data_IF_005286521786
#
_entry.id   IF_005286521786
#
_cell.length_a   1.000
_cell.length_b   1.000
_cell.length_c   1.000
_cell.angle_alpha   90.00
_cell.angle_beta   90.00
_cell.angle_gamma   90.00
#
_symmetry.space_group_name_H-M   'P 1'
#
loop_
_entity.id
_entity.type
_entity.pdbx_description
1 polymer ?
#
# COMPACT_ATOMS: atom_id res chain seq x y z
N UNK A 1 -6.36 86.95 8.14
CA UNK A 1 -4.93 87.17 9.81
C UNK A 1 -4.72 86.05 10.25
N UNK A 2 -3.77 85.63 9.57
CA UNK A 2 -1.83 85.82 10.29
C UNK A 2 -2.18 85.15 11.71
N UNK A 3 -1.35 84.38 12.76
CA UNK A 3 0.35 83.86 11.84
C UNK A 3 0.82 83.06 12.73
N UNK A 4 1.67 81.96 12.35
CA UNK A 4 3.11 81.75 13.33
C UNK A 4 3.38 81.68 14.66
N UNK A 5 3.59 80.12 15.05
CA UNK A 5 4.87 79.88 15.81
C UNK A 5 6.18 80.13 16.87
N UNK A 6 5.92 79.28 17.78
CA UNK A 6 6.91 78.66 17.86
C UNK A 6 7.50 77.45 19.03
N UNK A 7 8.07 76.46 18.92
CA UNK A 7 8.48 75.37 19.31
C UNK A 7 9.15 76.07 21.07
N UNK A 8 9.64 74.74 21.68
CA UNK A 8 10.27 74.22 22.71
C UNK A 8 10.13 73.48 23.56
N UNK A 9 10.88 72.28 23.22
CA UNK A 9 11.14 70.79 24.19
C UNK A 9 11.43 70.99 25.14
N UNK A 10 11.46 70.30 26.07
CA UNK A 10 11.71 69.34 27.30
C UNK A 10 11.08 68.00 27.49
N UNK A 11 12.14 67.23 27.21
CA UNK A 11 12.00 65.36 27.80
C UNK A 11 12.13 65.58 29.39
N UNK A 12 11.16 64.36 29.63
CA UNK A 12 10.99 63.83 30.94
C UNK A 12 10.97 62.68 30.98
N UNK A 13 11.74 61.27 32.11
CA UNK A 13 12.28 60.52 31.90
C UNK A 13 11.72 59.01 32.10
N UNK A 14 12.39 57.75 31.06
CA UNK A 14 12.26 56.88 31.20
C UNK A 14 11.57 56.35 32.61
N UNK A 15 10.34 55.45 32.29
CA UNK A 15 9.58 54.63 33.55
C UNK A 15 10.05 53.23 33.17
N UNK A 16 10.60 52.59 33.84
CA UNK A 16 10.93 51.13 33.98
C UNK A 16 10.30 50.59 33.08
N UNK A 17 11.33 49.21 32.32
CA UNK A 17 10.61 48.17 30.93
C UNK A 17 10.33 47.47 32.72
N UNK A 18 9.32 46.93 32.85
CA UNK A 18 9.04 45.90 33.90
C UNK A 18 9.26 44.36 32.39
N UNK A 19 10.65 43.52 32.44
CA UNK A 19 10.88 42.65 31.87
C UNK A 19 10.24 41.48 32.19
N UNK A 20 8.91 41.19 31.89
CA UNK A 20 8.04 40.01 31.51
C UNK A 20 8.81 38.74 30.55
N UNK A 21 9.88 38.01 31.60
CA UNK A 21 9.95 37.14 31.10
C UNK A 21 9.15 36.20 30.81
N UNK A 22 8.69 36.22 29.68
CA UNK A 22 7.96 35.29 29.02
C UNK A 22 8.72 34.34 28.70
N UNK A 23 8.78 32.52 29.19
CA UNK A 23 9.03 31.60 29.11
C UNK A 23 8.10 31.34 27.86
N UNK A 24 8.96 31.14 26.74
CA UNK A 24 8.57 30.98 25.56
C UNK A 24 8.28 29.53 25.84
N UNK A 25 7.99 28.93 25.80
CA UNK A 25 7.00 27.37 25.95
C UNK A 25 7.54 27.05 24.35
N UNK A 26 8.57 27.01 24.21
CA UNK A 26 9.11 25.77 23.04
C UNK A 26 8.17 24.93 22.85
N UNK A 27 7.22 24.66 22.04
CA UNK A 27 6.20 22.94 21.64
C UNK A 27 7.35 22.80 21.06
N UNK A 28 8.19 21.94 21.80
CA UNK A 28 8.36 20.58 21.22
C UNK A 28 7.11 19.67 20.39
N UNK A 29 6.50 20.59 19.43
CA UNK A 29 5.65 19.24 18.72
C UNK A 29 6.76 18.09 18.11
N UNK A 30 5.74 16.46 19.12
CA UNK A 30 6.77 15.79 18.10
C UNK A 30 6.91 15.57 17.03
N UNK A 31 8.09 15.09 16.64
CA UNK A 31 8.42 14.89 15.22
C UNK A 31 8.08 13.54 14.74
N UNK A 32 7.16 13.65 14.13
CA UNK A 32 6.49 12.68 13.50
C UNK A 32 7.73 12.87 11.94
N UNK A 33 8.40 11.51 11.71
CA UNK A 33 9.65 11.27 10.99
C UNK A 33 8.93 11.19 9.42
N UNK A 34 8.38 12.14 8.79
CA UNK A 34 7.89 11.89 7.60
C UNK A 34 8.43 10.95 7.22
N UNK A 35 7.94 9.80 6.34
CA UNK A 35 8.21 9.04 5.79
C UNK A 35 7.87 8.81 4.17
N UNK A 36 9.11 7.88 3.38
CA UNK A 36 8.22 7.86 1.95
C UNK A 36 7.80 6.52 2.17
N UNK A 37 6.71 6.44 2.23
CA UNK A 37 6.17 4.95 1.88
C UNK A 37 5.42 4.93 0.38
N UNK A 38 5.91 3.38 -0.05
CA UNK A 38 5.30 3.09 -1.41
C UNK A 38 4.29 2.00 -1.13
N UNK A 39 2.65 2.08 -1.61
CA UNK A 39 1.98 1.47 -1.10
C UNK A 39 2.06 0.56 -2.27
N UNK A 40 1.82 -0.69 -2.11
CA UNK A 40 1.16 -1.96 -2.99
C UNK A 40 -0.09 -2.20 -2.98
N UNK A 41 -0.78 -3.11 -3.60
CA UNK A 41 -2.08 -3.94 -3.49
C UNK A 41 -1.99 -4.86 -4.38
N UNK A 42 -2.57 -6.09 -3.91
CA UNK A 42 -3.50 -7.57 -4.68
C UNK A 42 -4.66 -7.12 -5.44
N UNK A 43 -5.12 -5.90 -4.53
CA UNK A 43 -6.54 -5.22 -5.17
C UNK A 43 -5.72 -4.50 -6.16
N UNK A 44 -7.38 -3.90 -6.95
CA UNK A 44 -7.10 -2.69 -8.02
C UNK A 44 -7.10 -1.59 -7.54
N UNK A 45 -5.91 -0.83 -8.18
CA UNK A 45 -5.28 0.56 -7.83
C UNK A 45 -6.33 1.68 -7.42
N UNK A 46 -8.06 1.12 -7.49
CA UNK A 46 -9.41 1.97 -7.88
C UNK A 46 -9.83 1.25 -6.64
N UNK A 47 -9.70 0.61 -5.68
CA UNK A 47 -10.07 -0.02 -4.52
C UNK A 47 -10.13 1.04 -3.58
N UNK A 48 -11.50 0.92 -2.70
CA UNK A 48 -11.40 1.99 -1.78
C UNK A 48 -10.19 2.06 -0.24
N UNK A 49 -9.54 0.65 -0.20
CA UNK A 49 -8.91 0.35 0.59
C UNK A 49 -7.30 1.19 1.05
N UNK A 50 -6.88 0.62 -0.51
CA UNK A 50 -5.63 1.63 -0.94
C UNK A 50 -5.44 3.18 -1.11
N UNK A 51 -6.58 3.61 -1.33
CA UNK A 51 -7.03 5.03 -1.67
C UNK A 51 -7.27 6.05 -0.34
N UNK A 52 -7.65 5.00 0.60
CA UNK A 52 -8.09 5.66 1.60
C UNK A 52 -6.95 5.63 2.63
N UNK A 53 -6.31 4.46 2.63
CA UNK A 53 -4.89 4.56 3.36
C UNK A 53 -3.47 5.42 2.96
N UNK A 54 -4.02 6.01 1.64
CA UNK A 54 -3.28 7.09 0.91
C UNK A 54 -2.80 8.50 1.81
N UNK A 55 -4.28 8.44 1.55
CA UNK A 55 -4.85 9.39 1.98
C UNK A 55 -4.78 9.83 3.78
N UNK A 56 -4.99 8.86 4.20
CA UNK A 56 -4.93 9.04 5.84
C UNK A 56 -3.34 8.71 6.11
N UNK A 57 -2.51 8.48 5.74
CA UNK A 57 -0.91 8.75 5.53
C UNK A 57 -0.44 10.24 5.11
N UNK A 58 -0.84 10.59 3.89
CA UNK A 58 -0.70 11.78 3.54
C UNK A 58 -0.91 13.14 4.76
N UNK A 59 -2.47 13.06 5.30
CA UNK A 59 -2.58 13.96 6.59
C UNK A 59 -2.01 13.75 7.61
N UNK A 60 -1.09 12.73 7.80
CA UNK A 60 -0.30 12.79 8.87
C UNK A 60 1.43 12.86 8.40
N UNK A 61 1.59 13.95 7.63
CA UNK A 61 2.48 14.17 6.67
C UNK A 61 3.78 13.31 6.43
N UNK A 62 3.23 12.30 5.70
CA UNK A 62 4.17 10.88 4.96
C UNK A 62 4.11 11.33 3.38
N UNK A 63 5.03 11.42 2.73
CA UNK A 63 4.88 11.26 0.95
C UNK A 63 4.78 9.65 1.14
N UNK A 64 3.58 9.77 -0.24
CA UNK A 64 2.83 8.51 -0.43
C UNK A 64 3.12 8.52 -1.53
N UNK A 65 3.73 7.44 -2.40
CA UNK A 65 3.31 6.78 -3.96
C UNK A 65 2.36 5.18 -3.81
N UNK A 66 1.36 5.42 -4.79
CA UNK A 66 0.98 4.34 -4.34
C UNK A 66 1.33 3.41 -6.61
N UNK A 67 1.31 2.09 -6.44
CA UNK A 67 1.62 1.49 -7.36
C UNK A 67 1.19 0.67 -7.66
N UNK A 68 0.03 0.32 -8.18
CA UNK A 68 -0.79 -1.29 -8.06
C UNK A 68 -1.54 -1.45 -9.66
N UNK A 69 -1.79 -2.92 -9.99
CA UNK A 69 -2.63 -2.94 -10.90
C UNK A 69 -3.37 -2.80 -11.26
N UNK A 70 -3.22 -2.47 -13.01
CA UNK A 70 -4.62 -1.87 -13.59
C UNK A 70 -5.90 -2.91 -13.82
N UNK A 71 -5.50 -4.33 -13.23
CA UNK A 71 -6.30 -5.56 -14.09
C UNK A 71 -5.68 -6.45 -12.83
N UNK A 72 -5.65 -6.33 -11.13
CA UNK A 72 -5.36 -7.68 -10.55
C UNK A 72 -5.86 -8.74 -10.75
N UNK A 73 -7.13 -8.82 -11.40
CA UNK A 73 -8.10 -10.48 -11.36
C UNK A 73 -8.59 -10.43 -12.64
N UNK A 74 -7.46 -11.06 -14.01
CA UNK A 74 -7.18 -11.50 -14.95
C UNK A 74 -8.04 -12.91 -14.52
N UNK A 75 -8.22 -13.62 -13.67
CA UNK A 75 -8.15 -14.99 -13.27
C UNK A 75 -10.48 -14.90 -13.03
N UNK A 76 -10.91 -13.62 -12.85
CA UNK A 76 -12.48 -14.18 -12.84
C UNK A 76 -13.05 -14.74 -14.22
N UNK A 77 -13.42 -15.64 -14.50
CA UNK A 77 -13.65 -16.35 -15.72
C UNK A 77 -14.93 -15.32 -16.03
N UNK A 78 -15.21 -15.33 -17.35
CA UNK A 78 -16.58 -14.50 -17.71
C UNK A 78 -17.55 -14.65 -17.31
N UNK A 79 -18.37 -14.59 -15.84
CA UNK A 79 -19.41 -14.73 -15.51
C UNK A 79 -20.67 -14.18 -15.85
N UNK A 80 -21.24 -14.59 -17.27
CA UNK A 80 -22.28 -14.30 -17.93
C UNK A 80 -22.21 -12.98 -18.14
N UNK A 81 -21.87 -12.63 -19.50
CA UNK A 81 -22.01 -11.59 -20.57
C UNK A 81 -22.56 -12.71 -21.62
N UNK A 82 -23.66 -12.78 -21.40
CA UNK A 82 -24.95 -13.83 -22.28
C UNK A 82 -25.93 -12.50 -22.83
N UNK A 83 -26.10 -11.56 -22.51
CA UNK A 83 -26.89 -11.02 -23.43
C UNK A 83 -26.68 -9.50 -23.76
N UNK A 84 -25.62 -8.97 -24.20
CA UNK A 84 -25.30 -7.87 -24.80
C UNK A 84 -23.91 -7.96 -25.86
N UNK A 85 -23.64 -9.25 -26.08
CA UNK A 85 -22.85 -9.46 -27.30
C UNK A 85 -22.81 -8.40 -28.97
N UNK A 86 -23.84 -8.22 -29.24
CA UNK A 86 -24.06 -7.41 -30.43
C UNK A 86 -23.57 -5.87 -30.46
N UNK A 87 -23.13 -5.40 -29.32
CA UNK A 87 -22.50 -3.77 -29.38
C UNK A 87 -21.20 -3.71 -29.27
N UNK A 88 -20.15 -4.58 -28.92
CA UNK A 88 -18.75 -4.32 -29.10
C UNK A 88 -18.05 -4.64 -29.72
N UNK A 89 -18.54 -5.01 -31.04
CA UNK A 89 -17.70 -5.39 -32.26
C UNK A 89 -17.02 -4.03 -32.77
N UNK A 90 -16.67 -2.81 -32.23
CA UNK A 90 -16.40 -1.62 -32.26
C UNK A 90 -15.17 -1.12 -31.68
N UNK A 91 -14.69 -1.48 -30.56
CA UNK A 91 -13.81 -1.60 -29.88
C UNK A 91 -12.32 -2.22 -29.74
N UNK A 92 -11.82 -1.81 -30.91
CA UNK A 92 -10.76 -2.93 -31.18
C UNK A 92 -9.82 -3.34 -29.82
N UNK A 93 -9.13 -4.50 -30.32
CA UNK A 93 -7.90 -5.44 -29.97
C UNK A 93 -7.05 -4.30 -28.82
N UNK A 94 -7.07 -4.10 -27.67
CA UNK A 94 -6.26 -3.53 -27.06
C UNK A 94 -6.62 -2.78 -25.76
N UNK A 95 -6.28 -3.68 -24.47
CA UNK A 95 -6.55 -3.35 -23.33
C UNK A 95 -8.04 -2.78 -22.61
N UNK A 96 -8.67 -3.49 -22.06
CA UNK A 96 -10.55 -3.43 -21.15
C UNK A 96 -10.23 -1.71 -21.22
N UNK A 97 -10.37 -0.95 -22.80
CA UNK A 97 -10.06 0.43 -22.49
C UNK A 97 -10.56 1.88 -21.40
N UNK A 98 -11.09 1.09 -19.99
CA UNK A 98 -10.97 1.79 -18.99
C UNK A 98 -10.60 1.60 -17.76
N UNK A 99 -9.78 0.03 -17.38
CA UNK A 99 -9.15 -0.73 -15.87
C UNK A 99 -10.64 -0.94 -15.19
N UNK A 100 -10.24 -1.47 -14.01
CA UNK A 100 -11.34 -1.79 -13.14
C UNK A 100 -11.91 -0.61 -12.49
N UNK A 101 -13.56 -0.94 -12.60
CA UNK A 101 -14.59 0.49 -12.63
C UNK A 101 -14.45 1.01 -13.99
N UNK A 102 -14.28 0.98 -14.80
CA UNK A 102 -13.68 1.71 -15.96
C UNK A 102 -13.40 2.84 -15.93
N UNK A 103 -12.38 3.55 -14.74
CA UNK A 103 -12.14 4.48 -14.09
C UNK A 103 -11.77 5.43 -15.35
N UNK A 104 -10.64 4.75 -16.01
CA UNK A 104 -10.10 5.99 -16.98
C UNK A 104 -10.63 6.15 -18.61
N UNK A 105 -11.90 5.53 -18.59
CA UNK A 105 -13.10 5.97 -19.54
C UNK A 105 -13.01 7.81 -19.76
N UNK A 106 -13.10 8.16 -20.99
CA UNK A 106 -13.10 9.40 -21.01
C UNK A 106 -14.16 10.13 -20.46
N UNK A 107 -15.74 9.51 -20.19
CA UNK A 107 -16.57 9.85 -19.34
C UNK A 107 -16.91 9.92 -18.00
N UNK A 108 -16.11 9.20 -17.54
CA UNK A 108 -15.93 9.11 -16.00
C UNK A 108 -14.92 10.06 -15.72
N UNK A 109 -13.55 10.08 -16.52
CA UNK A 109 -12.62 11.45 -15.96
C UNK A 109 -13.55 12.58 -16.14
N UNK A 110 -14.01 12.81 -17.26
CA UNK A 110 -14.99 13.64 -16.93
C UNK A 110 -15.79 14.39 -15.58
N UNK A 111 -16.51 13.21 -15.62
CA UNK A 111 -17.69 13.61 -14.31
C UNK A 111 -16.86 13.48 -12.98
N UNK A 112 -15.90 13.00 -12.98
CA UNK A 112 -14.67 13.02 -11.91
C UNK A 112 -14.46 14.48 -11.53
N UNK A 113 -14.33 15.17 -12.64
CA UNK A 113 -13.38 16.52 -12.66
C UNK A 113 -14.19 17.25 -12.40
N UNK A 114 -15.81 17.30 -12.91
CA UNK A 114 -16.94 18.16 -12.82
C UNK A 114 -17.40 18.13 -11.42
N UNK A 115 -17.53 16.60 -10.43
CA UNK A 115 -17.53 17.02 -9.24
C UNK A 115 -16.53 17.77 -8.61
N UNK A 116 -15.38 17.57 -8.88
CA UNK A 116 -14.22 18.64 -8.20
C UNK A 116 -14.72 19.85 -8.01
N UNK A 117 -15.32 20.16 -9.33
CA UNK A 117 -15.35 21.55 -9.99
C UNK A 117 -16.44 22.65 -8.84
N UNK A 118 -16.92 21.63 -8.43
CA UNK A 118 -18.50 21.99 -7.97
C UNK A 118 -18.47 21.74 -6.22
N UNK A 119 -17.03 21.04 -5.89
CA UNK A 119 -16.87 21.11 -4.55
C UNK A 119 -15.93 21.65 -4.00
N UNK A 120 -15.46 22.63 -4.93
CA UNK A 120 -14.41 23.81 -4.87
C UNK A 120 -15.07 24.71 -3.49
N UNK A 121 -14.45 24.99 -2.37
CA UNK A 121 -14.77 25.67 -1.09
C UNK A 121 -15.69 27.48 -1.91
N UNK A 122 -16.36 27.30 -1.32
CA UNK A 122 -17.05 28.68 -2.01
C UNK A 122 -16.43 29.54 -0.66
N UNK A 123 -16.54 30.91 -1.42
CA UNK A 123 -16.18 32.11 -0.37
C UNK A 123 -17.19 32.94 -0.13
N UNK A 124 -17.39 34.08 0.64
CA UNK A 124 -19.24 35.17 0.58
C UNK A 124 -19.59 34.52 -1.19
N UNK A 125 -21.13 34.98 -0.74
CA UNK A 125 -22.01 34.67 -1.40
C UNK A 125 -21.67 33.31 -2.51
N UNK A 126 -21.65 32.87 -1.95
CA UNK A 126 -21.43 31.32 -2.67
C UNK A 126 -20.33 31.50 -3.75
N UNK A 127 -19.63 31.89 -3.90
CA UNK A 127 -18.54 32.53 -5.20
C UNK A 127 -17.29 31.40 -4.80
N UNK A 128 -16.87 30.90 -5.67
CA UNK A 128 -15.50 30.23 -5.95
C UNK A 128 -14.62 31.65 -6.90
N UNK A 129 -13.49 31.46 -6.02
CA UNK A 129 -12.44 31.99 -6.05
C UNK A 129 -11.72 31.82 -7.52
N UNK A 130 -11.29 32.78 -8.51
CA UNK A 130 -10.25 33.03 -9.53
C UNK A 130 -9.62 31.13 -8.92
N UNK A 131 -8.75 32.14 -8.16
CA UNK A 131 -7.23 31.75 -8.05
C UNK A 131 -7.70 29.96 -7.53
N UNK A 132 -8.97 29.33 -7.17
CA UNK A 132 -9.15 28.17 -6.43
C UNK A 132 -9.39 27.38 -7.60
N UNK A 133 -10.35 27.80 -8.28
CA UNK A 133 -10.46 27.79 -9.98
C UNK A 133 -9.50 27.47 -11.11
N UNK A 134 -8.51 28.57 -11.06
CA UNK A 134 -7.37 28.34 -12.27
C UNK A 134 -5.98 27.16 -11.08
N UNK A 135 -6.01 26.99 -10.35
CA UNK A 135 -5.56 25.78 -9.23
C UNK A 135 -5.78 24.71 -9.49
N UNK A 136 -7.20 23.83 -9.39
CA UNK A 136 -7.57 22.49 -9.61
C UNK A 136 -7.84 22.77 -11.64
N UNK A 137 -8.00 23.60 -12.14
CA UNK A 137 -7.70 24.06 -14.04
C UNK A 137 -5.97 23.36 -14.44
N UNK A 138 -4.89 23.77 -13.43
CA UNK A 138 -3.26 23.53 -13.58
C UNK A 138 -3.53 22.66 -13.13
N UNK A 139 -3.92 21.76 -12.18
CA UNK A 139 -4.05 20.23 -11.55
C UNK A 139 -4.38 19.40 -13.12
N UNK A 140 -5.26 19.79 -13.55
CA UNK A 140 -6.32 18.72 -14.47
C UNK A 140 -5.85 18.89 -15.66
N UNK A 141 -5.03 19.72 -15.95
CA UNK A 141 -4.05 20.15 -17.19
C UNK A 141 -2.74 19.89 -17.47
N UNK A 142 -2.21 19.58 -16.21
CA UNK A 142 -1.14 18.51 -16.47
C UNK A 142 -1.17 17.20 -16.61
N UNK A 143 -0.40 17.19 -17.65
CA UNK A 143 -0.51 15.78 -18.68
C UNK A 143 0.48 14.65 -17.57
N UNK A 144 -1.05 13.30 -17.32
CA UNK A 144 -0.69 12.39 -16.47
C UNK A 144 0.33 11.67 -17.73
N UNK A 145 1.41 11.26 -17.01
CA UNK A 145 2.10 10.00 -17.74
C UNK A 145 1.86 8.92 -17.88
N UNK A 146 1.49 8.43 -19.14
CA UNK A 146 0.80 7.40 -19.46
C UNK A 146 1.71 6.42 -21.10
N UNK A 147 1.77 5.31 -20.80
CA UNK A 147 2.42 4.37 -21.86
C UNK A 147 2.11 2.71 -21.88
N UNK A 148 2.21 2.05 -22.58
CA UNK A 148 1.77 0.70 -22.61
C UNK A 148 2.08 0.00 -21.61
N UNK A 149 2.43 0.11 -20.71
CA UNK A 149 3.19 -1.06 -19.76
C UNK A 149 2.30 -0.01 -18.48
N UNK A 150 2.33 1.35 -17.76
CA UNK A 150 1.63 1.97 -16.98
C UNK A 150 1.18 3.46 -17.32
N UNK A 151 0.32 3.68 -16.28
CA UNK A 151 0.27 5.33 -16.28
C UNK A 151 0.07 5.95 -14.77
N UNK A 152 -0.31 7.33 -14.60
CA UNK A 152 -0.46 7.75 -13.80
C UNK A 152 -2.30 8.13 -13.70
N UNK A 153 -3.00 8.15 -12.46
CA UNK A 153 -4.33 8.58 -12.28
C UNK A 153 -4.42 10.27 -12.45
N UNK A 154 -4.97 10.31 -13.64
CA UNK A 154 -5.54 11.78 -13.96
C UNK A 154 -5.56 12.57 -13.15
N UNK A 155 -6.59 12.14 -12.20
CA UNK A 155 -7.13 12.91 -10.52
C UNK A 155 -6.28 12.85 -9.60
N UNK A 156 -5.20 12.07 -9.56
CA UNK A 156 -4.23 11.79 -8.19
C UNK A 156 -2.78 11.68 -9.04
N UNK A 157 -2.24 12.56 -9.12
CA UNK A 157 -0.55 12.43 -9.15
C UNK A 157 0.29 11.13 -8.32
N UNK A 158 0.11 10.80 -7.08
CA UNK A 158 0.31 9.50 -6.30
C UNK A 158 0.45 8.42 -6.49
N UNK A 159 -0.98 7.86 -7.43
CA UNK A 159 -1.37 6.74 -7.96
C UNK A 159 -0.90 6.52 -9.60
N UNK A 160 -0.71 5.53 -9.51
CA UNK A 160 0.03 4.57 -10.85
C UNK A 160 -0.36 3.58 -10.68
N UNK A 161 -1.07 2.66 -12.17
CA UNK A 161 -1.49 1.91 -12.50
C UNK A 161 -0.78 0.88 -13.67
N UNK A 162 -0.52 -0.12 -13.44
CA UNK A 162 0.52 -1.20 -14.65
C UNK A 162 -0.55 -2.30 -15.00
N UNK A 163 -0.47 -2.07 -15.72
CA UNK A 163 -1.04 -3.36 -16.98
C UNK A 163 -0.37 -4.43 -17.24
N UNK A 164 -0.57 -5.35 -15.70
CA UNK A 164 0.21 -6.12 -15.55
C UNK A 164 -0.37 -6.67 -14.02
N UNK A 165 0.37 -8.05 -13.47
CA UNK A 165 -0.15 -8.57 -12.06
C UNK A 165 0.94 -7.56 -11.04
N UNK A 166 -0.04 -7.61 -9.86
CA UNK A 166 0.68 -7.13 -8.94
C UNK A 166 2.22 -7.23 -8.30
N UNK A 167 2.60 -8.47 -8.60
CA UNK A 167 3.61 -8.60 -8.46
C UNK A 167 4.58 -7.58 -9.71
N UNK A 168 3.98 -7.78 -10.66
CA UNK A 168 4.99 -6.52 -11.89
C UNK A 168 4.71 -5.32 -11.79
N UNK A 169 3.68 -5.07 -10.84
CA UNK A 169 3.64 -3.57 -10.39
C UNK A 169 4.25 -3.05 -10.03
N UNK A 170 4.29 -3.69 -8.59
CA UNK A 170 5.51 -3.89 -7.83
C UNK A 170 7.01 -3.59 -8.22
N UNK A 171 7.19 -4.65 -9.17
CA UNK A 171 8.87 -4.74 -9.82
C UNK A 171 8.84 -3.72 -10.57
N UNK A 172 7.89 -3.33 -11.63
CA UNK A 172 7.97 -2.06 -12.13
C UNK A 172 7.92 -0.50 -11.18
N UNK A 173 7.41 -0.96 -10.36
CA UNK A 173 7.67 0.57 -8.86
C UNK A 173 9.09 1.04 -8.76
N UNK A 174 9.92 -0.35 -8.65
CA UNK A 174 11.01 -0.03 -8.43
C UNK A 174 12.44 0.29 -9.50
N UNK A 175 12.08 -0.79 -10.77
CA UNK A 175 13.12 -0.56 -11.41
C UNK A 175 12.78 0.63 -12.38
N UNK A 176 11.55 1.01 -12.44
CA UNK A 176 11.25 1.76 -13.44
C UNK A 176 10.74 3.21 -13.08
N UNK A 177 9.44 3.18 -12.73
CA UNK A 177 8.68 4.16 -12.24
C UNK A 177 9.02 5.39 -11.30
N UNK A 178 9.40 4.60 -10.11
CA UNK A 178 9.91 5.48 -9.24
C UNK A 178 11.39 6.18 -9.79
N UNK A 179 12.22 6.00 -10.06
CA UNK A 179 13.58 6.21 -10.57
C UNK A 179 13.35 7.35 -12.15
N UNK A 180 12.69 7.00 -12.91
CA UNK A 180 12.24 7.71 -14.33
C UNK A 180 11.15 9.07 -13.51
N UNK A 181 10.25 8.84 -12.36
CA UNK A 181 9.24 9.74 -12.11
C UNK A 181 9.46 10.36 -11.22
N UNK A 182 10.24 10.05 -9.89
CA UNK A 182 10.16 10.29 -8.45
C UNK A 182 11.59 9.99 -8.06
N UNK A 183 12.79 10.38 -8.80
CA UNK A 183 14.00 9.90 -8.43
C UNK A 183 14.37 10.36 -7.16
N UNK A 184 13.70 10.92 -6.28
CA UNK A 184 14.07 11.49 -5.23
C UNK A 184 13.30 11.09 -3.78
N UNK A 185 12.36 10.00 -4.30
CA UNK A 185 11.65 9.30 -3.32
C UNK A 185 12.12 8.07 -3.50
N UNK A 186 12.90 7.80 -2.55
CA UNK A 186 13.74 6.22 -1.89
C UNK A 186 12.47 5.92 -0.75
N UNK A 187 11.94 4.92 -0.86
CA UNK A 187 10.91 4.19 -0.24
C UNK A 187 11.90 3.68 1.67
N UNK A 188 11.16 4.48 2.52
CA UNK A 188 11.17 3.46 3.91
C UNK A 188 11.10 2.64 4.36
N UNK A 189 9.21 2.36 3.41
CA UNK A 189 8.54 1.57 3.87
C UNK A 189 7.65 1.40 2.93
N UNK A 190 7.77 -0.35 2.45
CA UNK A 190 6.26 -0.97 1.77
C UNK A 190 5.33 -1.23 2.46
N UNK A 191 4.01 -0.81 2.11
CA UNK A 191 2.85 -1.27 2.22
C UNK A 191 2.35 -2.23 1.48
N UNK A 192 1.88 -3.41 1.92
CA UNK A 192 1.09 -4.26 0.80
C UNK A 192 -0.32 -4.19 0.92
N UNK A 193 -1.07 -3.54 0.64
CA UNK A 193 -2.73 -3.03 1.41
C UNK A 193 -3.43 -1.86 1.88
N UNK A 194 -4.28 -2.08 2.38
CA UNK A 194 -4.89 -2.88 2.74
C UNK A 194 -5.80 -3.65 1.84
N UNK A 195 -5.50 -4.80 2.00
CA UNK A 195 -6.00 -6.18 0.79
C UNK A 195 -7.57 -6.66 1.35
N UNK A 196 -8.25 -6.81 0.23
CA UNK A 196 -9.27 -7.77 0.69
C UNK A 196 -9.46 -9.18 0.18
N UNK A 197 -9.75 -9.80 1.45
CA UNK A 197 -9.24 -11.20 1.51
C UNK A 197 -8.26 -11.33 2.46
N UNK A 198 -8.11 -12.32 3.18
CA UNK A 198 -6.94 -13.07 4.34
C UNK A 198 -5.73 -13.60 3.21
N UNK A 199 -4.55 -12.88 3.96
CA UNK A 199 -3.29 -13.68 3.28
C UNK A 199 -2.82 -13.76 4.28
N UNK A 200 -2.87 -15.40 4.94
CA UNK A 200 -2.33 -16.15 5.80
C UNK A 200 -1.18 -16.42 5.41
N UNK A 201 -0.23 -16.09 6.97
CA UNK A 201 1.24 -16.71 6.52
C UNK A 201 1.81 -18.06 6.42
N UNK A 202 2.10 -18.46 5.52
CA UNK A 202 2.53 -19.71 4.90
C UNK A 202 3.40 -20.05 6.18
N UNK A 203 3.30 -22.01 6.11
CA UNK A 203 3.69 -23.07 7.60
C UNK A 203 5.25 -22.55 6.81
N UNK A 204 6.34 -23.07 7.99
CA UNK A 204 7.28 -23.33 7.64
C UNK A 204 7.74 -24.47 7.39
N UNK A 205 8.77 -24.25 5.88
CA UNK A 205 9.10 -26.01 5.23
C UNK A 205 9.92 -25.97 6.25
N UNK A 206 10.09 -27.33 6.43
CA UNK A 206 11.24 -28.60 7.18
C UNK A 206 12.40 -28.51 6.38
N UNK A 207 13.01 -28.32 4.97
CA UNK A 207 13.83 -28.04 3.92
C UNK A 207 14.54 -27.40 4.41
N UNK A 208 15.98 -28.10 4.01
CA UNK A 208 17.57 -27.03 4.69
C UNK A 208 17.68 -26.18 3.51
N UNK A 209 16.97 -25.79 2.02
CA UNK A 209 16.99 -24.74 1.35
C UNK A 209 15.86 -24.13 0.91
N UNK A 210 14.97 -23.53 1.33
CA UNK A 210 13.49 -23.30 0.32
C UNK A 210 13.75 -22.55 -1.09
N UNK A 211 12.94 -23.01 -2.06
CA UNK A 211 12.84 -22.36 -3.26
C UNK A 211 11.27 -21.96 -3.08
N UNK A 212 11.28 -20.72 -3.70
CA UNK A 212 9.98 -19.71 -4.17
C UNK A 212 10.18 -19.05 -5.04
N UNK A 213 9.20 -19.13 -5.67
CA UNK A 213 8.79 -18.77 -7.34
C UNK A 213 7.67 -17.60 -6.84
N UNK A 214 7.82 -16.70 -6.67
CA UNK A 214 7.04 -15.27 -6.62
C UNK A 214 5.70 -15.26 -7.20
N UNK A 215 5.95 -15.60 -9.02
CA UNK A 215 5.18 -15.15 -9.90
C UNK A 215 4.06 -16.38 -9.29
N UNK A 216 4.05 -17.65 -8.77
CA UNK A 216 3.61 -19.28 -8.56
C UNK A 216 3.03 -19.39 -6.87
N UNK A 217 3.62 -17.81 -6.12
CA UNK A 217 3.33 -18.19 -5.02
C UNK A 217 1.63 -17.79 -4.51
N UNK A 218 0.79 -18.92 -3.73
CA UNK A 218 -0.68 -18.43 -3.92
C UNK A 218 -0.88 -17.18 -2.53
N UNK A 219 0.12 -16.81 -1.93
CA UNK A 219 0.07 -16.28 -1.05
C UNK A 219 0.58 -14.82 -2.18
N UNK A 220 -0.18 -13.95 -2.72
CA UNK A 220 0.25 -12.61 -3.31
C UNK A 220 1.17 -11.75 -2.66
N UNK A 221 0.48 -11.51 -1.07
CA UNK A 221 0.90 -10.51 -0.87
C UNK A 221 2.01 -10.83 0.07
N UNK A 222 2.42 -12.21 0.23
CA UNK A 222 4.05 -12.49 1.03
C UNK A 222 4.57 -12.86 -0.26
N UNK A 223 4.56 -12.70 -1.66
CA UNK A 223 5.16 -12.19 -2.93
C UNK A 223 5.59 -11.12 -3.03
N UNK A 224 4.78 -10.12 -2.60
CA UNK A 224 5.19 -8.85 -2.47
C UNK A 224 6.41 -8.11 -1.75
N UNK A 225 5.62 -8.76 -0.13
CA UNK A 225 6.26 -8.78 0.65
C UNK A 225 8.08 -9.02 0.72
N UNK A 226 8.27 -10.33 0.03
CA UNK A 226 9.68 -10.48 -0.65
C UNK A 226 10.15 -10.22 -1.26
N UNK A 227 9.13 -9.65 -2.08
CA UNK A 227 9.96 -8.18 -3.25
C UNK A 227 10.62 -7.37 -2.84
N UNK A 228 9.78 -6.70 -1.91
CA UNK A 228 10.08 -5.34 -1.14
C UNK A 228 11.54 -5.21 -0.30
N UNK A 229 11.55 -6.91 0.22
CA UNK A 229 12.56 -7.10 0.95
C UNK A 229 13.73 -7.68 -0.22
N UNK A 230 13.81 -7.79 -1.03
CA UNK A 230 14.50 -7.52 -2.03
C UNK A 230 15.38 -6.41 -2.69
N UNK A 231 14.76 -5.34 -2.65
CA UNK A 231 14.81 -3.92 -2.44
C UNK A 231 15.00 -3.42 -0.85
N UNK A 232 15.73 -4.51 -0.37
CA UNK A 232 15.83 -3.83 1.14
C UNK A 232 15.61 -2.92 1.91
N UNK A 233 13.89 -2.91 1.60
CA UNK A 233 12.95 -1.92 2.06
C UNK A 233 12.34 -2.62 3.51
N UNK A 234 12.06 -2.53 4.42
CA UNK A 234 10.81 -3.03 5.28
C UNK A 234 9.58 -2.90 5.07
N UNK A 235 8.61 -4.22 5.23
CA UNK A 235 6.95 -4.15 4.51
C UNK A 235 6.35 -5.05 5.34
N UNK A 236 5.17 -4.01 5.64
CA UNK A 236 3.79 -4.54 6.31
C UNK A 236 2.73 -4.60 5.46
N UNK A 237 2.42 -5.97 5.18
CA UNK A 237 1.25 -6.55 4.59
C UNK A 237 0.12 -6.66 5.75
N UNK A 238 -0.91 -6.15 4.79
CA UNK A 238 -2.18 -6.10 4.83
C UNK A 238 -3.08 -6.32 4.50
N UNK A 239 -4.33 -6.89 5.02
CA UNK A 239 -5.56 -7.71 4.60
C UNK A 239 -6.31 -7.70 5.48
N UNK A 240 -7.67 -8.00 5.21
CA UNK A 240 -9.27 -8.29 5.91
C UNK A 240 -9.72 -9.01 5.02
N UNK A 241 -10.95 -10.08 6.05
CA UNK A 241 -11.63 -10.89 5.43
C UNK A 241 -13.05 -10.33 5.07
N UNK A 242 -12.61 -9.07 4.49
CA UNK A 242 -13.91 -8.42 3.40
C UNK A 242 -13.55 -8.81 2.31
N UNK A 243 -14.62 -8.67 1.14
CA UNK A 243 -14.47 -9.28 -0.29
C UNK A 243 -15.19 -8.03 -0.78
N UNK A 244 -15.50 -6.90 -0.30
CA UNK A 244 -16.66 -6.17 -0.84
C UNK A 244 -16.71 -5.16 -2.43
N UNK A 245 -15.24 -5.48 -2.76
CA UNK A 245 -14.64 -4.53 -3.88
C UNK A 245 -15.92 -3.75 -4.27
N UNK A 246 -15.30 -2.83 -3.21
CA UNK A 246 -15.70 -1.37 -3.44
C UNK A 246 -14.81 -0.21 -4.06
N UNK A 247 -15.65 0.62 -5.05
CA UNK A 247 -14.36 1.75 -5.79
C UNK A 247 -14.85 2.70 -4.80
N UNK A 248 -13.62 3.51 -4.79
CA UNK A 248 -13.46 4.57 -3.55
C UNK A 248 -14.08 5.75 -3.82
N UNK A 249 -14.46 5.89 -5.25
CA UNK A 249 -15.45 6.86 -5.34
C UNK A 249 -16.95 6.64 -5.62
N UNK A 250 -16.92 5.74 -4.70
CA UNK A 250 -18.50 5.02 -4.92
C UNK A 250 -19.06 5.93 -3.64
N UNK A 251 -20.38 6.78 -4.27
CA UNK A 251 -21.02 7.79 -3.25
C UNK A 251 -22.09 7.25 -2.20
N UNK A 252 -21.94 6.01 -2.70
CA UNK A 252 -23.37 5.03 -1.66
C UNK A 252 -22.46 5.16 -0.31
N UNK A 253 -21.51 4.44 -0.16
CA UNK A 253 -20.48 4.52 1.13
C UNK A 253 -19.79 5.62 1.51
N UNK A 254 -19.30 6.27 0.45
CA UNK A 254 -18.13 7.62 0.52
C UNK A 254 -18.88 9.03 0.71
N UNK A 255 -18.69 9.97 1.05
CA UNK A 255 -18.76 11.28 0.88
C UNK A 255 -17.32 11.58 -0.06
N UNK A 256 -17.77 11.50 -1.46
CA UNK A 256 -16.74 11.82 -2.20
C UNK A 256 -16.37 13.40 -2.90
N UNK A 257 -15.17 13.57 -2.91
CA UNK A 257 -14.35 14.61 -3.27
C UNK A 257 -14.21 15.97 -2.01
N UNK A 258 -14.24 15.20 -1.25
CA UNK A 258 -14.60 16.26 0.23
C UNK A 258 -12.89 16.75 0.71
N UNK A 259 -12.92 17.92 1.26
CA UNK A 259 -11.48 18.42 1.44
C UNK A 259 -10.61 17.53 2.50
N UNK A 260 -11.30 17.02 3.22
CA UNK A 260 -10.78 16.42 4.66
C UNK A 260 -11.07 14.91 5.15
N UNK A 261 -9.80 14.41 5.04
CA UNK A 261 -10.03 12.26 5.38
C UNK A 261 -11.01 12.13 6.13
N UNK A 262 -11.23 12.92 7.40
CA UNK A 262 -12.26 12.71 8.59
C UNK A 262 -14.14 13.16 7.98
N UNK A 263 -13.99 13.37 6.66
CA UNK A 263 -15.26 14.01 5.86
C UNK A 263 -15.70 12.87 4.98
N UNK A 264 -14.67 12.13 4.77
CA UNK A 264 -14.86 11.34 3.39
C UNK A 264 -16.01 10.01 3.88
N UNK A 265 -16.54 9.82 5.07
CA UNK A 265 -17.23 8.58 5.63
C UNK A 265 -18.69 8.71 6.09
N UNK A 266 -19.66 7.98 5.04
CA UNK A 266 -20.62 7.78 5.54
C UNK A 266 -20.85 6.96 6.81
N UNK A 267 -22.36 7.12 7.35
CA UNK A 267 -22.39 6.16 8.59
C UNK A 267 -22.92 4.97 7.84
N UNK A 268 -22.01 4.09 7.22
CA UNK A 268 -22.37 2.45 7.04
C UNK A 268 -21.21 1.53 7.10
N UNK A 269 -21.28 0.25 7.52
CA UNK A 269 -20.53 -0.98 7.65
C UNK A 269 -18.80 -1.10 7.12
N UNK A 270 -18.92 -0.54 5.60
CA UNK A 270 -18.03 -0.59 4.92
C UNK A 270 -16.82 0.56 5.54
N UNK A 271 -17.42 2.10 5.34
CA UNK A 271 -16.62 3.09 5.88
C UNK A 271 -16.30 2.86 6.79
N UNK A 272 -16.69 2.20 8.10
CA UNK A 272 -16.95 2.30 9.33
C UNK A 272 -15.24 1.39 9.41
N UNK A 273 -15.23 0.06 8.61
CA UNK A 273 -14.03 -0.40 8.35
C UNK A 273 -13.00 -0.02 8.06
N UNK A 274 -13.23 0.49 6.41
CA UNK A 274 -12.12 1.23 6.04
C UNK A 274 -11.17 2.75 7.12
N UNK A 275 -12.15 3.11 7.62
CA UNK A 275 -11.92 4.16 8.92
C UNK A 275 -10.76 3.36 9.97
N UNK A 276 -11.84 2.38 10.67
CA UNK A 276 -11.09 1.64 11.79
C UNK A 276 -9.83 0.94 11.16
N UNK A 277 -9.41 0.27 10.16
CA UNK A 277 -8.50 -0.14 9.78
C UNK A 277 -7.39 1.02 9.05
N UNK A 278 -7.33 2.26 8.53
CA UNK A 278 -6.70 3.08 8.44
C UNK A 278 -5.75 3.37 9.86
N UNK A 279 -7.11 3.58 10.36
CA UNK A 279 -5.94 4.50 12.08
C UNK A 279 -5.35 3.03 12.97
N UNK A 280 -5.82 2.22 12.79
CA UNK A 280 -4.66 1.00 12.95
C UNK A 280 -3.12 0.74 12.61
N UNK A 281 -3.41 1.05 11.13
CA UNK A 281 -1.96 0.76 10.38
C UNK A 281 -1.65 2.19 11.14
N UNK A 282 -1.64 2.91 10.48
CA UNK A 282 -1.46 4.52 11.31
C UNK A 282 -0.51 4.61 12.36
N UNK A 283 -1.60 4.24 13.36
CA UNK A 283 -0.70 4.25 14.82
C UNK A 283 0.38 3.40 14.56
N UNK A 284 0.04 1.88 14.37
CA UNK A 284 1.42 0.68 13.77
C UNK A 284 2.79 1.60 13.15
N UNK A 285 2.29 2.39 12.45
CA UNK A 285 3.08 3.09 11.91
C UNK A 285 4.41 3.83 12.86
N UNK A 286 3.44 4.52 13.24
CA UNK A 286 4.10 5.39 14.14
C UNK A 286 4.89 4.70 15.21
N UNK A 287 4.62 3.47 15.41
CA UNK A 287 5.20 2.86 16.72
C UNK A 287 6.51 2.10 16.34
N UNK A 288 6.46 1.39 15.26
CA UNK A 288 7.38 0.39 14.59
C UNK A 288 8.42 0.78 13.70
N UNK A 289 7.85 1.89 13.07
CA UNK A 289 8.83 2.43 11.78
C UNK A 289 10.20 3.52 12.32
N UNK A 290 11.34 3.22 11.95
CA UNK A 290 12.13 3.79 12.68
C UNK A 290 13.04 2.99 13.95
N UNK A 291 12.53 2.60 14.79
CA UNK A 291 13.31 1.97 15.63
C UNK A 291 13.66 0.45 15.91
N UNK A 292 12.53 0.07 14.89
CA UNK A 292 12.69 -1.87 15.31
C UNK A 292 12.37 -2.54 14.20
N UNK A 293 11.32 -2.06 13.06
CA UNK A 293 11.59 -2.68 11.59
C UNK A 293 12.37 -2.72 11.29
N UNK A 294 13.70 -3.95 10.13
CA UNK A 294 14.16 -3.58 9.56
C UNK A 294 13.90 -4.70 8.43
N UNK A 295 14.99 -4.19 7.06
CA UNK A 295 14.67 -4.68 5.36
C UNK A 295 14.69 -6.20 5.69
N UNK A 296 15.07 -7.09 6.73
CA UNK A 296 14.83 -8.47 6.95
C UNK A 296 13.49 -8.93 7.27
N UNK A 297 12.94 -8.05 7.93
CA UNK A 297 11.70 -8.54 8.69
C UNK A 297 10.62 -7.88 7.95
N UNK A 298 9.40 -8.31 8.11
CA UNK A 298 7.97 -8.30 7.45
C UNK A 298 6.77 -8.52 8.71
N UNK A 299 6.11 -7.66 8.48
CA UNK A 299 4.72 -8.21 9.94
C UNK A 299 3.51 -7.66 8.51
N UNK A 300 2.86 -9.48 9.00
CA UNK A 300 1.77 -10.00 8.01
C UNK A 300 0.36 -9.41 9.13
N UNK A 301 -0.55 -8.63 8.59
CA UNK A 301 -1.58 -8.42 9.47
C UNK A 301 -2.50 -8.68 8.98
N UNK A 302 -3.49 -9.21 9.72
CA UNK A 302 -4.72 -10.07 9.09
C UNK A 302 -6.15 -9.13 10.35
N UNK A 303 -6.76 -8.67 9.44
CA UNK A 303 -7.81 -7.60 10.42
C UNK A 303 -9.01 -8.89 9.92
N UNK A 304 -9.94 -9.01 11.36
CA UNK A 304 -11.03 -9.96 11.52
C UNK A 304 -11.81 -9.35 10.35
N UNK A 305 -12.97 -9.97 10.16
CA UNK A 305 -14.34 -9.09 9.51
C UNK A 305 -15.43 -8.22 10.49
N UNK A 306 -15.32 -7.55 10.42
CA UNK A 306 -15.68 -6.64 10.98
C UNK A 306 -17.14 -5.83 10.41
N UNK A 307 -18.56 -5.64 11.76
CA UNK A 307 -19.28 -4.57 11.20
C UNK A 307 -20.21 -5.11 9.79
N UNK A 308 -20.16 -6.06 9.46
CA UNK A 308 -20.91 -6.93 8.54
C UNK A 308 -22.43 -7.63 9.37
N UNK A 309 -23.02 -8.09 8.19
CA UNK A 309 -24.49 -8.95 9.37
C UNK A 309 -23.74 -10.24 9.54
N UNK A 310 -22.90 -10.63 9.04
CA UNK A 310 -22.34 -12.08 9.26
C UNK A 310 -21.11 -11.97 10.04
N UNK A 311 -20.64 -10.86 10.73
CA UNK A 311 -19.14 -10.84 11.42
C UNK A 311 -19.56 -11.01 12.90
N UNK A 312 -19.01 -11.99 13.69
CA UNK A 312 -18.94 -11.86 14.98
C UNK A 312 -18.21 -10.33 15.63
N UNK A 313 -17.85 -9.64 14.94
CA UNK A 313 -16.57 -8.57 15.48
C UNK A 313 -17.28 -7.23 14.99
N UNK A 314 -17.04 -6.59 16.35
CA UNK A 314 -17.63 -4.84 15.93
C UNK A 314 -16.27 -4.15 16.27
N UNK A 315 -16.45 -2.62 15.40
CA UNK A 315 -15.54 -1.87 15.35
C UNK A 315 -16.19 -0.82 15.36
N UNK A 316 -15.28 0.54 15.81
CA UNK A 316 -15.82 1.69 15.27
C UNK A 316 -14.62 2.91 15.33
N UNK A 317 -14.34 3.94 14.96
CA UNK A 317 -13.04 4.83 14.74
C UNK A 317 -11.97 4.40 16.20
N UNK A 318 -12.75 4.13 17.05
CA UNK A 318 -11.87 4.04 18.94
C UNK A 318 -11.95 2.75 19.19
N UNK A 319 -12.82 2.00 19.01
CA UNK A 319 -13.25 0.63 19.67
C UNK A 319 -12.87 -0.54 18.67
N UNK A 320 -12.63 -1.38 18.90
CA UNK A 320 -12.30 -2.84 18.07
C UNK A 320 -11.77 -3.69 18.40
N UNK A 321 -11.44 -4.37 17.34
CA UNK A 321 -10.27 -5.69 17.74
C UNK A 321 -8.84 -5.27 18.08
N UNK A 322 -8.22 -5.61 18.84
CA UNK A 322 -6.54 -5.38 19.02
C UNK A 322 -5.70 -6.35 18.25
N UNK A 323 -4.50 -5.53 18.26
CA UNK A 323 -3.28 -6.42 17.54
C UNK A 323 -2.84 -7.72 18.47
N UNK A 324 -2.80 -9.13 18.20
CA UNK A 324 -2.40 -9.61 18.63
C UNK A 324 -0.70 -10.69 17.56
N UNK A 325 0.13 -10.87 18.31
CA UNK A 325 0.75 -11.43 17.43
C UNK A 325 0.84 -12.94 17.84
N UNK A 326 1.14 -13.44 16.85
CA UNK A 326 0.65 -14.84 16.49
C UNK A 326 2.45 -15.26 16.38
N UNK A 327 2.64 -16.86 17.13
CA UNK A 327 3.73 -17.01 17.11
C UNK A 327 3.79 -18.85 16.79
N UNK A 328 4.88 -19.50 16.03
CA UNK A 328 4.70 -20.72 15.73
C UNK A 328 5.93 -21.33 16.42
N UNK A 329 6.04 -23.02 16.26
CA UNK A 329 7.42 -23.56 16.52
C UNK A 329 8.90 -22.55 15.97
N UNK A 330 9.91 -22.76 16.68
CA UNK A 330 10.70 -22.37 15.90
C UNK A 330 11.60 -23.44 14.79
N UNK A 331 11.58 -22.45 13.19
CA UNK A 331 12.22 -23.32 12.59
C UNK A 331 13.31 -24.06 12.53
N UNK A 332 13.23 -25.27 12.06
CA UNK A 332 15.14 -26.07 12.22
C UNK A 332 15.71 -25.31 11.76
N UNK A 333 17.13 -25.06 12.38
CA UNK A 333 18.16 -24.51 11.29
C UNK A 333 17.84 -24.95 9.74
N UNK A 334 17.79 -23.17 8.53
CA UNK A 334 18.42 -24.09 7.35
C UNK A 334 19.17 -23.16 6.63
N UNK A 335 19.86 -23.11 5.79
CA UNK A 335 20.95 -23.38 5.13
C UNK A 335 20.86 -21.85 4.36
N UNK A 336 19.65 -21.54 3.67
CA UNK A 336 19.11 -20.69 3.27
C UNK A 336 17.68 -20.31 2.19
N UNK A 337 17.71 -19.37 1.68
CA UNK A 337 16.45 -19.32 0.48
C UNK A 337 16.84 -18.97 -0.56
N UNK A 338 16.28 -19.54 -1.81
CA UNK A 338 16.72 -19.20 -3.05
C UNK A 338 15.04 -18.10 -3.33
N UNK A 339 14.98 -16.95 -4.06
CA UNK A 339 13.98 -16.77 -4.31
C UNK A 339 14.20 -16.17 -6.08
N UNK A 340 12.86 -16.63 -7.03
CA UNK A 340 13.16 -16.16 -8.24
C UNK A 340 11.87 -15.18 -8.42
N UNK A 341 12.27 -14.26 -9.61
CA UNK A 341 11.87 -13.42 -9.79
C UNK A 341 11.64 -13.33 -11.07
N UNK A 342 9.91 -12.77 -11.74
CA UNK A 342 10.19 -12.81 -13.26
C UNK A 342 10.36 -11.62 -13.26
N UNK A 343 11.47 -11.37 -14.13
CA UNK A 343 11.70 -10.09 -15.19
C UNK A 343 10.75 -9.48 -16.38
N UNK A 344 9.79 -8.35 -15.61
CA UNK A 344 8.92 -8.03 -17.27
C UNK A 344 10.37 -7.34 -17.84
N UNK A 345 10.35 -8.24 -18.99
CA UNK A 345 11.07 -7.72 -20.06
C UNK A 345 10.26 -6.91 -20.67
N UNK A 346 9.93 -5.35 -20.79
CA UNK A 346 9.60 -4.36 -20.81
C UNK A 346 9.23 -4.16 -22.72
N UNK A 347 10.20 -4.81 -23.30
CA UNK A 347 10.30 -4.74 -25.12
C UNK A 347 9.53 -5.76 -25.41
N UNK A 348 9.54 -6.63 -25.00
CA UNK A 348 8.54 -8.15 -25.33
C UNK A 348 7.61 -8.71 -24.63
N UNK A 349 6.33 -8.12 -25.19
CA UNK A 349 4.85 -9.19 -24.50
C UNK A 349 5.00 -10.30 -25.22
N UNK A 350 5.94 -10.65 -26.82
CA UNK A 350 5.40 -11.45 -27.40
C UNK A 350 7.14 -12.50 -27.64
N UNK A 351 7.40 -12.70 -26.89
CA UNK A 351 8.06 -14.44 -27.35
C UNK A 351 9.24 -14.92 -26.45
N UNK A 352 8.98 -16.17 -25.32
CA UNK A 352 9.55 -17.37 -25.27
C UNK A 352 10.64 -16.92 -24.76
N UNK A 353 10.96 -16.56 -23.76
CA UNK A 353 11.64 -16.85 -22.69
C UNK A 353 11.72 -15.81 -21.14
N UNK A 354 10.45 -16.31 -20.46
CA UNK A 354 10.62 -15.62 -19.05
C UNK A 354 11.82 -15.66 -18.47
N UNK A 355 12.65 -14.27 -18.62
CA UNK A 355 13.82 -13.89 -17.81
C UNK A 355 13.59 -13.80 -16.20
N UNK A 356 13.94 -15.49 -15.64
CA UNK A 356 14.40 -15.05 -13.99
C UNK A 356 15.33 -14.61 -13.52
N UNK A 357 15.32 -13.89 -12.93
CA UNK A 357 16.24 -12.97 -11.69
C UNK A 357 16.18 -14.69 -10.38
N UNK A 358 17.22 -14.83 -9.83
CA UNK A 358 17.48 -15.50 -8.88
C UNK A 358 18.30 -15.02 -7.75
N UNK A 359 17.68 -15.28 -6.86
CA UNK A 359 18.48 -14.66 -5.74
C UNK A 359 18.50 -15.35 -4.35
N UNK A 360 19.78 -15.30 -3.79
CA UNK A 360 20.15 -16.41 -2.65
C UNK A 360 20.11 -15.64 -1.69
N UNK A 361 19.96 -16.15 -0.39
CA UNK A 361 19.26 -15.69 0.79
C UNK A 361 19.68 -16.29 2.09
N UNK A 362 20.58 -16.01 3.16
CA UNK A 362 21.15 -16.87 3.68
C UNK A 362 21.37 -16.08 5.38
N UNK A 363 21.36 -16.48 6.23
CA UNK A 363 21.44 -15.71 7.76
C UNK A 363 23.01 -15.50 8.30
N UNK A 364 23.92 -15.92 7.46
CA UNK A 364 25.52 -15.43 7.48
C UNK A 364 25.73 -14.35 6.45
N UNK A 365 24.80 -14.03 5.55
CA UNK A 365 25.19 -13.01 4.44
C UNK A 365 24.37 -11.74 4.92
N UNK A 366 24.55 -10.82 5.40
CA UNK A 366 24.10 -9.77 5.13
C UNK A 366 23.76 -8.92 3.82
N UNK A 367 24.05 -9.85 2.23
CA UNK A 367 24.02 -9.58 1.28
C UNK A 367 23.47 -10.65 0.47
N UNK A 368 21.56 -9.96 0.04
CA UNK A 368 20.58 -10.83 -1.11
C UNK A 368 21.48 -10.62 -2.14
N UNK A 369 22.09 -11.66 -2.59
CA UNK A 369 23.09 -12.22 -3.96
C UNK A 369 21.93 -12.39 -5.02
N UNK A 370 22.05 -11.55 -6.01
CA UNK A 370 21.67 -12.07 -7.11
C UNK A 370 22.54 -13.28 -7.52
N UNK A 371 21.98 -14.45 -7.85
CA UNK A 371 22.81 -15.44 -8.81
C UNK A 371 22.97 -15.72 -10.02
N UNK A 372 24.41 -15.75 -10.62
CA UNK A 372 24.46 -16.08 -12.21
C UNK A 372 23.93 -17.34 -11.89
N UNK A 373 23.82 -16.82 -13.65
CA UNK A 373 23.19 -18.93 -14.33
C UNK A 373 24.17 -19.99 -13.92
N UNK A 374 25.60 -19.67 -13.89
CA UNK A 374 26.42 -20.83 -13.36
C UNK A 374 26.08 -21.27 -12.11
N UNK A 375 25.98 -20.46 -11.31
CA UNK A 375 25.73 -20.96 -9.64
C UNK A 375 24.44 -21.14 -9.46
N UNK A 376 23.30 -20.95 -10.36
CA UNK A 376 22.11 -21.11 -10.30
C UNK A 376 22.10 -22.82 -10.95
N UNK A 377 23.40 -23.48 -12.03
CA UNK A 377 22.87 -24.30 -12.21
C UNK A 377 23.86 -25.54 -11.39
N UNK A 378 25.07 -24.92 -10.72
CA UNK A 378 25.52 -25.32 -9.78
C UNK A 378 24.92 -26.24 -8.72
N UNK A 379 24.18 -25.03 -8.01
CA UNK A 379 23.22 -25.09 -7.31
C UNK A 379 22.02 -26.30 -7.28
N UNK A 380 21.53 -26.43 -8.04
CA UNK A 380 20.38 -27.55 -9.05
C UNK A 380 20.93 -28.66 -8.99
N UNK A 381 22.11 -28.89 -9.47
CA UNK A 381 22.90 -29.72 -9.64
C UNK A 381 23.20 -30.44 -7.92
N UNK A 382 23.48 -29.61 -7.14
CA UNK A 382 23.55 -30.27 -5.29
C UNK A 382 22.02 -30.56 -5.04
N UNK A 383 21.16 -29.53 -5.26
CA UNK A 383 19.70 -29.24 -4.64
C UNK A 383 19.02 -30.61 -5.46
N UNK A 384 19.11 -30.74 -6.27
CA UNK A 384 18.46 -31.89 -6.88
C UNK A 384 18.82 -33.51 -6.65
N UNK A 385 17.41 -33.55 -5.41
CA UNK A 385 16.68 -34.84 -5.32
C UNK A 385 15.60 -34.98 -6.72
N UNK A 386 16.50 -36.10 -7.44
CA UNK A 386 16.18 -36.46 -8.61
C UNK A 386 14.26 -37.31 -8.16
N UNK A 387 13.72 -36.22 -9.37
CA UNK A 387 11.59 -36.76 -9.44
C UNK A 387 11.06 -36.23 -8.36
N UNK A 388 11.17 -34.83 -8.14
CA UNK A 388 9.48 -34.51 -6.98
C UNK A 388 9.38 -33.56 -8.38
N UNK A 389 8.72 -33.86 -9.60
CA UNK A 389 7.27 -32.82 -10.28
C UNK A 389 6.66 -32.52 -9.06
N UNK A 390 6.94 -30.94 -8.63
CA UNK A 390 5.91 -30.78 -7.44
C UNK A 390 4.73 -31.08 -7.60
N UNK A 391 4.06 -32.28 -7.30
CA UNK A 391 2.69 -32.66 -7.04
C UNK A 391 2.44 -31.65 -5.97
N UNK A 392 1.56 -30.78 -6.28
CA UNK A 392 0.77 -29.55 -5.23
C UNK A 392 0.05 -30.89 -4.37
N UNK A 393 0.96 -31.34 -3.22
CA UNK A 393 -0.23 -32.35 -2.34
C UNK A 393 -0.92 -31.15 -2.02
N UNK A 394 -1.71 -30.93 -2.61
CA UNK A 394 -3.55 -30.57 -1.97
C UNK A 394 -4.04 -30.46 -0.74
N UNK A 395 -3.12 -31.47 -0.01
CA UNK A 395 -3.72 -31.43 1.36
C UNK A 395 -2.95 -30.25 2.28
N UNK A 396 -1.63 -29.84 2.24
CA UNK A 396 -0.63 -29.06 2.85
C UNK A 396 -1.15 -27.62 2.41
N UNK A 397 -1.59 -26.90 1.12
CA UNK A 397 -2.10 -25.62 0.76
C UNK A 397 -3.64 -25.71 1.42
N UNK A 398 -4.23 -26.64 2.16
CA UNK A 398 -5.44 -27.07 2.67
C UNK A 398 -5.24 -26.33 4.24
N UNK A 399 -4.05 -26.17 4.72
CA UNK A 399 -3.87 -25.36 6.18
C UNK A 399 -3.19 -24.12 6.29
N UNK A 400 -4.16 -23.19 5.63
CA UNK A 400 -3.44 -21.65 6.35
C UNK A 400 -3.07 -21.94 7.49
N UNK A 401 -2.64 -20.79 8.09
CA UNK A 401 -1.88 -20.49 9.28
C UNK A 401 -3.39 -20.43 10.23
N UNK A 402 -3.30 -21.84 11.24
CA UNK A 402 -4.72 -21.72 12.20
C UNK A 402 -4.73 -21.06 13.36
N UNK A 403 -3.33 -20.61 13.80
CA UNK A 403 -2.87 -19.53 14.51
C UNK A 403 -3.45 -18.25 14.41
N UNK A 404 -3.36 -17.99 13.28
CA UNK A 404 -3.89 -16.35 12.70
C UNK A 404 -5.47 -16.80 12.65
N UNK A 405 -6.25 -17.60 11.96
CA UNK A 405 -7.30 -17.76 11.97
C UNK A 405 -7.91 -17.83 13.60
N UNK A 406 -7.04 -18.52 13.99
CA UNK A 406 -7.85 -18.74 15.59
C UNK A 406 -8.05 -17.14 16.61
N UNK A 407 -7.04 -16.53 15.80
CA UNK A 407 -6.70 -15.14 16.46
C UNK A 407 -8.37 -14.12 15.52
N UNK A 408 -8.29 -14.18 14.69
CA UNK A 408 -9.27 -13.60 13.38
C UNK A 408 -10.77 -14.19 14.55
N UNK A 409 -10.96 -15.58 14.98
CA UNK A 409 -12.24 -15.84 15.24
C UNK A 409 -12.33 -15.11 16.67
N UNK A 410 -11.65 -15.02 17.08
CA UNK A 410 -11.35 -14.45 18.58
C UNK A 410 -11.57 -12.74 18.80
N UNK A 411 -11.64 -12.22 17.61
CA UNK A 411 -11.71 -10.97 17.24
C UNK A 411 -10.62 -9.91 17.83
N UNK A 412 -9.15 -10.86 17.05
CA UNK A 412 -8.40 -9.98 16.87
C UNK A 412 -7.48 -9.91 16.01
N UNK A 413 -7.15 -8.45 15.73
CA UNK A 413 -6.10 -8.02 14.45
C UNK A 413 -5.10 -9.44 15.08
N UNK A 414 -4.72 -10.39 14.02
CA UNK A 414 -3.42 -11.42 13.72
C UNK A 414 -2.27 -10.60 13.13
N UNK A 415 -1.09 -10.64 13.93
CA UNK A 415 0.36 -9.77 13.29
C UNK A 415 1.00 -11.19 13.31
N UNK A 416 1.88 -11.37 12.35
CA UNK A 416 2.77 -12.49 11.92
C UNK A 416 4.14 -11.71 11.68
N UNK A 417 5.15 -11.97 12.87
CA UNK A 417 6.34 -11.22 12.40
C UNK A 417 7.04 -12.81 11.67
N UNK A 418 7.67 -12.12 9.96
CA UNK A 418 8.06 -13.17 9.27
C UNK A 418 9.55 -12.78 9.28
N UNK A 419 10.64 -13.10 8.50
CA UNK A 419 11.88 -12.67 8.38
C UNK A 419 12.50 -13.56 7.23
N UNK A 420 13.05 -12.85 6.38
CA UNK A 420 13.55 -13.50 4.97
C UNK A 420 13.95 -14.73 5.09
N UNK A 421 14.64 -14.77 5.80
CA UNK A 421 15.70 -16.70 6.27
C UNK A 421 14.93 -17.41 7.54
N UNK A 422 15.09 -16.91 8.25
CA UNK A 422 14.73 -17.25 10.08
C UNK A 422 13.03 -17.90 9.30
N UNK A 423 12.12 -17.57 8.50
CA UNK A 423 10.95 -18.24 8.72
C UNK A 423 9.89 -17.33 9.07
N UNK A 424 8.47 -17.90 9.64
CA UNK A 424 7.63 -17.63 9.75
C UNK A 424 6.86 -17.41 11.04
N UNK A 425 5.98 -16.89 11.55
CA UNK A 425 5.26 -16.24 12.80
C UNK A 425 6.49 -16.34 14.08
N UNK A 426 7.41 -15.47 14.01
CA UNK A 426 8.54 -15.28 14.80
C UNK A 426 8.14 -14.68 16.40
N UNK A 427 8.46 -15.36 17.31
CA UNK A 427 8.54 -15.03 18.79
C UNK A 427 8.84 -13.43 18.85
N UNK A 428 8.38 -12.75 20.38
CA UNK A 428 8.53 -11.53 21.07
C UNK A 428 10.00 -11.53 20.91
N UNK A 429 10.92 -12.09 21.27
CA UNK A 429 12.11 -12.71 21.21
C UNK A 429 12.91 -11.74 20.26
N UNK A 430 11.93 -11.75 18.59
CA UNK A 430 12.47 -11.38 17.60
C UNK A 430 12.08 -9.95 17.32
N UNK A 431 10.81 -9.73 17.64
CA UNK A 431 10.23 -8.38 17.25
C UNK A 431 8.77 -8.54 18.30
N UNK A 432 8.71 -7.43 18.96
CA UNK A 432 7.35 -7.69 20.03
C UNK A 432 6.25 -6.18 19.37
N UNK A 433 5.58 -7.13 18.70
CA UNK A 433 4.55 -5.90 18.43
C UNK A 433 3.74 -4.84 19.06
N UNK A 434 3.64 -3.69 19.20
CA UNK A 434 3.02 -2.76 19.96
C UNK A 434 1.81 -3.00 20.84
N UNK A 435 1.09 -3.06 21.78
CA UNK A 435 -0.27 -2.92 21.44
C UNK A 435 -0.90 -1.90 21.51
#
# INVERSE_FOLDING_TARGET
>A
MWVQKNSLYKEAPLAAKHQQKGIMKLLLLPAVLALNILISTTDSWVSKSPRYLEWALRERGHSVKVVASLNPNTEVPPVEHELHRDTLEDFGDGVAAGGDFNHLLPAHQTYLKNVRRVNVARGAKNTILKRDLDALESEFSSQAVQNELYGQDPLNRNFWYVDGTPLEALSLAFDEILPSHAPDFAPDLVIVGPNEGLHLTPPNSDDDVVVEDLDNMDDKAHALALLAQLHKVPVITVSSEDHDRVYYNDDRYFNVEVAQYKDAFKANPIAKNVQFVNDRIVHLIEKVVGSSLDASLSLNINFPSMNHKYSNCFATSHHGPKFAQVTAAKPKFRMGKIVSVPRADLRKRAQDSETRAYFKLSEDSDRMERLSEIELRRMSAIVSKPGHEFEKNDLHSYYSNKHELSALQRCQIAVSVNHVTKGNNLGTDVFRVPH
#
